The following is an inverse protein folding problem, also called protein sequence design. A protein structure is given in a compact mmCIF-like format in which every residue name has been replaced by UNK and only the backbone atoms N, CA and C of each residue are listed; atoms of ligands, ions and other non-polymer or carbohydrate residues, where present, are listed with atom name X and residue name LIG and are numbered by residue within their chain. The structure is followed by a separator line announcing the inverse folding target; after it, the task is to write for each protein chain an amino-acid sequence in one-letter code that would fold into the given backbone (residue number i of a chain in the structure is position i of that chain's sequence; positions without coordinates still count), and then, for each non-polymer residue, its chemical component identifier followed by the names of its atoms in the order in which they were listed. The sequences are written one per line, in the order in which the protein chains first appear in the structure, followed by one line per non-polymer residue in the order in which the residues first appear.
data_IF_306024082633
#
_entry.id   IF_306024082633
#
_cell.length_a   1.000
_cell.length_b   1.000
_cell.length_c   1.000
_cell.angle_alpha   90.00
_cell.angle_beta   90.00
_cell.angle_gamma   90.00
#
_symmetry.space_group_name_H-M   'P 1'
#
loop_
_entity.id
_entity.type
_entity.pdbx_description
1 polymer ?
#
# COMPACT_ATOMS: atom_id res chain seq x y z
N UNK A 1 -15.15 2.37 -5.69
CA UNK A 1 -13.72 1.26 -6.59
C UNK A 1 -13.64 0.13 -5.42
N UNK A 2 -13.27 -0.85 -5.47
CA UNK A 2 -13.07 -1.73 -4.71
C UNK A 2 -12.00 -0.99 -3.53
N UNK A 3 -11.73 -2.05 -2.10
CA UNK A 3 -10.71 -1.13 -1.06
C UNK A 3 -10.12 -2.47 -0.20
N UNK A 4 -9.33 -2.12 0.41
CA UNK A 4 -8.30 -2.84 0.92
C UNK A 4 -8.76 -2.75 2.63
N UNK A 5 -8.60 -3.74 3.38
CA UNK A 5 -9.11 -3.69 4.91
C UNK A 5 -8.90 -4.72 5.79
N UNK A 6 -8.39 -3.98 6.86
CA UNK A 6 -7.95 -5.66 7.85
C UNK A 6 -9.24 -7.07 7.97
N UNK A 7 -9.06 -8.00 8.07
CA UNK A 7 -9.56 -9.16 8.23
C UNK A 7 -10.84 -8.62 9.47
N UNK A 8 -10.59 -8.05 10.54
CA UNK A 8 -11.88 -7.88 11.42
C UNK A 8 -12.43 -6.58 11.30
N UNK A 9 -11.93 -5.73 10.26
CA UNK A 9 -13.18 -4.78 9.87
C UNK A 9 -13.80 -5.28 8.60
N UNK A 10 -13.31 -6.43 7.55
CA UNK A 10 -13.74 -6.53 6.51
C UNK A 10 -15.30 -7.00 6.31
N UNK A 11 -16.52 -7.86 7.65
CA UNK A 11 -17.43 -7.81 6.75
C UNK A 11 -18.25 -6.69 7.32
N UNK A 12 -17.86 -5.42 8.04
CA UNK A 12 -18.35 -4.03 7.86
C UNK A 12 -18.27 -3.78 6.89
N UNK A 13 -16.90 -3.67 6.41
CA UNK A 13 -16.85 -2.92 5.13
C UNK A 13 -17.85 -3.37 4.33
N UNK A 14 -17.38 -4.55 4.11
CA UNK A 14 -18.51 -5.62 2.86
C UNK A 14 -20.21 -5.21 2.92
N UNK A 15 -20.52 -5.28 4.35
CA UNK A 15 -21.86 -4.87 4.55
C UNK A 15 -22.49 -3.29 4.56
N UNK A 16 -21.44 -2.37 4.30
CA UNK A 16 -21.40 -0.94 3.40
C UNK A 16 -21.77 -1.21 2.02
N UNK A 17 -21.43 -2.48 1.07
CA UNK A 17 -21.49 -2.92 0.30
C UNK A 17 -20.06 -2.38 -0.48
N UNK A 18 -19.20 -2.28 -0.51
CA UNK A 18 -17.41 -2.15 -0.43
C UNK A 18 -17.76 -3.56 -1.13
N UNK A 19 -16.53 -3.71 -2.25
CA UNK A 19 -15.93 -4.93 -2.30
C UNK A 19 -14.54 -4.77 -1.76
N UNK A 20 -14.00 -6.13 -0.58
CA UNK A 20 -12.69 -5.98 -0.46
C UNK A 20 -12.36 -6.62 -0.70
N UNK A 21 -10.93 -5.99 -1.63
CA UNK A 21 -10.08 -7.08 -2.23
C UNK A 21 -8.99 -8.01 -0.95
N UNK A 22 -8.66 -9.42 -1.86
CA UNK A 22 -7.54 -10.20 -0.78
C UNK A 22 -6.18 -9.71 -1.23
N UNK A 23 -6.08 -8.45 -1.13
CA UNK A 23 -4.35 -7.92 -1.31
C UNK A 23 -4.38 -6.91 -0.58
N UNK A 24 -3.02 -6.34 0.04
CA UNK A 24 -2.29 -5.63 1.38
C UNK A 24 -2.71 -4.07 0.80
N UNK A 25 -2.78 -3.88 -0.24
CA UNK A 25 -2.57 -2.62 -0.70
C UNK A 25 -3.91 -2.26 -2.34
N UNK A 26 -4.24 -1.34 -2.60
CA UNK A 26 -4.93 -0.90 -3.84
C UNK A 26 -5.10 0.16 -3.64
N UNK A 27 -4.99 1.05 -5.01
CA UNK A 27 -5.00 2.08 -5.28
C UNK A 27 -5.99 2.60 -6.74
N UNK A 28 -6.44 2.96 -6.96
CA UNK A 28 -7.40 4.24 -7.88
C UNK A 28 -7.48 5.37 -8.17
N UNK A 29 -6.94 5.99 -9.09
CA UNK A 29 -6.55 7.52 -9.17
C UNK A 29 -6.42 7.93 -7.90
N UNK A 30 -6.72 9.30 -7.13
CA UNK A 30 -6.11 9.52 -6.22
C UNK A 30 -6.63 9.06 -4.69
N UNK A 31 -7.42 7.91 -4.96
CA UNK A 31 -7.78 7.12 -3.48
C UNK A 31 -6.78 5.83 -3.56
N UNK A 32 -6.28 5.61 -2.39
CA UNK A 32 -5.83 4.45 -2.06
C UNK A 32 -6.29 3.84 -0.58
N UNK A 33 -6.29 2.35 -0.81
CA UNK A 33 -6.80 1.63 0.49
C UNK A 33 -5.37 0.69 0.95
N UNK A 34 -5.28 0.51 2.66
CA UNK A 34 -4.15 -0.76 2.65
C UNK A 34 -5.17 -1.57 3.96
N UNK A 35 -5.01 -2.66 3.84
CA UNK A 35 -5.34 -3.73 4.63
C UNK A 35 -4.62 -4.62 5.90
N UNK A 36 -4.27 -3.98 7.41
CA UNK A 36 -3.72 -4.86 8.02
C UNK A 36 -2.34 -3.67 8.05
N UNK A 37 -2.03 -3.64 9.64
CA UNK A 37 -1.49 -2.71 10.33
C UNK A 37 -0.08 -2.46 9.85
N UNK A 38 0.76 -3.43 9.57
CA UNK A 38 2.08 -3.50 8.22
C UNK A 38 1.68 -3.19 7.23
N UNK A 39 0.62 -2.87 6.44
CA UNK A 39 0.19 -2.49 5.09
C UNK A 39 0.42 -1.03 5.36
N UNK A 40 0.34 -0.36 6.19
CA UNK A 40 0.35 1.16 7.01
C UNK A 40 1.70 1.82 5.78
N UNK A 41 2.57 0.94 6.41
CA UNK A 41 4.12 1.29 4.80
C UNK A 41 3.65 1.08 3.48
N UNK A 42 2.69 0.58 2.89
CA UNK A 42 2.47 0.59 1.49
C UNK A 42 1.66 2.17 1.36
N UNK A 43 0.96 2.59 2.15
CA UNK A 43 -0.15 3.81 1.45
C UNK A 43 1.17 4.73 2.34
N UNK A 44 1.95 5.36 2.98
CA UNK A 44 2.91 5.50 3.13
C UNK A 44 3.89 5.54 1.79
N UNK A 45 4.34 4.70 1.24
CA UNK A 45 5.26 4.47 0.01
C UNK A 45 4.63 5.28 -1.25
N UNK A 46 2.86 5.09 -1.27
CA UNK A 46 1.98 5.40 -2.52
C UNK A 46 2.49 6.73 -2.04
N UNK A 47 1.85 7.54 -1.16
CA UNK A 47 1.78 9.25 -0.60
C UNK A 47 3.38 9.90 -0.84
N UNK A 48 4.46 9.11 -0.35
CA UNK A 48 5.17 9.30 -0.56
C UNK A 48 6.18 9.65 -2.44
N UNK A 49 5.65 8.60 -2.78
CA UNK A 49 5.84 8.08 -4.15
C UNK A 49 5.58 9.59 -5.39
N UNK A 50 3.84 9.77 -4.69
CA UNK A 50 3.17 10.38 -5.56
C UNK A 50 3.53 11.84 -5.35
N UNK A 51 3.96 12.68 -4.11
CA UNK A 51 4.52 13.32 -3.87
C UNK A 51 5.70 14.13 -4.01
N UNK A 52 6.87 13.23 -3.58
CA UNK A 52 7.74 13.53 -3.67
C UNK A 52 8.75 12.58 -4.38
N UNK A 53 8.46 11.92 -4.88
CA UNK A 53 9.06 10.97 -5.97
C UNK A 53 9.58 9.76 -5.40
N UNK A 54 9.74 8.82 -6.37
CA UNK A 54 10.28 7.29 -5.93
C UNK A 54 11.74 6.95 -5.66
N UNK A 55 12.48 8.18 -5.59
CA UNK A 55 13.59 8.26 -4.97
C UNK A 55 14.16 8.61 -3.83
N UNK A 56 12.88 9.46 -3.56
CA UNK A 56 13.13 9.86 -1.56
C UNK A 56 11.94 9.11 -1.41
N UNK A 57 11.23 8.12 -1.62
CA UNK A 57 10.70 7.13 -1.12
C UNK A 57 11.18 5.78 -0.47
N UNK A 58 12.70 5.59 -1.97
CA UNK A 58 13.65 4.43 -1.21
C UNK A 58 14.34 4.97 -0.57
N UNK A 59 15.07 6.16 -0.47
CA UNK A 59 15.57 6.86 0.57
C UNK A 59 15.05 5.86 2.33
N UNK A 60 13.65 6.93 2.34
CA UNK A 60 12.75 6.79 3.60
C UNK A 60 12.68 5.37 3.65
N UNK A 61 12.43 4.45 3.18
CA UNK A 61 12.04 2.71 3.14
C UNK A 61 13.51 2.47 3.83
N UNK A 62 14.38 2.90 3.18
CA UNK A 62 15.67 1.58 3.65
C UNK A 62 16.10 2.38 4.91
N UNK A 63 15.76 3.76 5.45
CA UNK A 63 16.52 4.58 6.95
C UNK A 63 15.56 3.65 7.66
N UNK A 64 14.32 3.23 7.55
CA UNK A 64 13.01 3.25 8.65
C UNK A 64 12.84 1.66 8.26
N UNK A 65 13.91 0.85 7.28
CA UNK A 65 13.67 -0.82 7.25
C UNK A 65 14.48 -1.18 8.40
N UNK A 66 13.73 -3.03 8.87
CA UNK A 66 14.40 -3.71 10.23
C UNK A 66 15.89 -3.59 9.58
N UNK A 67 16.64 -3.48 10.52
CA UNK A 67 18.32 -3.69 10.21
C UNK A 67 18.72 -4.99 9.30
N UNK A 68 19.06 -4.95 8.41
CA UNK A 68 19.47 -5.98 7.57
C UNK A 68 18.26 -6.91 6.58
N UNK A 69 17.16 -6.02 6.78
CA UNK A 69 15.81 -6.46 5.55
C UNK A 69 15.89 -5.22 4.85
N UNK A 70 16.74 -3.93 4.59
CA UNK A 70 16.37 -2.98 3.67
C UNK A 70 16.07 -2.79 2.60
N UNK A 71 16.95 -4.13 1.78
CA UNK A 71 16.14 -3.85 0.48
C UNK A 71 15.52 -4.57 0.06
N UNK A 72 15.00 -6.34 0.66
CA UNK A 72 13.63 -6.77 0.81
C UNK A 72 12.66 -5.53 1.46
N UNK A 73 12.72 -4.90 2.37
CA UNK A 73 11.49 -4.07 2.37
C UNK A 73 11.05 -3.13 1.61
N UNK A 74 11.85 -2.47 1.16
CA UNK A 74 12.18 -1.21 -0.03
C UNK A 74 11.33 -2.12 -1.04
N UNK A 75 12.10 -3.13 -1.76
CA UNK A 75 11.63 -4.12 -2.90
C UNK A 75 10.34 -4.55 -2.74
N UNK A 76 9.88 -4.82 -1.61
CA UNK A 76 8.33 -5.22 -1.04
C UNK A 76 7.24 -4.06 -0.86
N UNK A 77 7.43 -2.81 -0.66
CA UNK A 77 6.79 -1.51 -0.73
C UNK A 77 6.57 -1.46 -1.75
N UNK A 78 7.33 -1.16 -2.95
CA UNK A 78 7.63 -0.32 -4.13
C UNK A 78 6.55 -1.34 -5.17
N UNK A 79 7.07 -2.57 -4.80
CA UNK A 79 5.72 -3.76 -5.86
C UNK A 79 4.72 -3.68 -5.36
N UNK A 80 4.15 -3.72 -3.90
CA UNK A 80 3.04 -3.49 -3.93
C UNK A 80 2.48 -1.89 -4.41
N UNK A 81 2.91 -1.31 -4.19
CA UNK A 81 2.24 0.13 -5.06
C UNK A 81 2.36 0.27 -6.12
N UNK A 82 3.25 -0.21 -7.29
CA UNK A 82 3.03 -0.50 -8.84
C UNK A 82 2.31 -1.30 -8.75
N UNK A 83 1.83 -2.45 -8.42
CA UNK A 83 1.19 -3.67 -9.23
C UNK A 83 -0.35 -2.77 -8.69
N UNK A 84 -1.00 -1.66 -7.84
CA UNK A 84 -1.68 -0.96 -7.65
C UNK A 84 -1.72 -0.17 -8.82
N UNK A 85 -0.71 0.52 -8.80
CA UNK A 85 -0.82 1.45 -10.19
C UNK A 85 -1.40 0.98 -11.87
N UNK A 86 -0.54 -0.14 -11.94
CA UNK A 86 -1.02 -1.37 -13.12
C UNK A 86 -2.70 -1.16 -12.78
N UNK A 87 -3.28 -0.94 -12.31
CA UNK A 87 -5.21 -1.26 -12.02
C UNK A 87 -5.56 -0.25 -12.87
N UNK A 88 -4.63 1.01 -13.14
CA UNK A 88 -5.18 2.40 -13.86
C UNK A 88 -4.95 2.68 -15.77
N UNK A 89 -4.24 1.25 -16.03
CA UNK A 89 -4.32 1.36 -17.32
C UNK A 89 -4.84 0.32 -18.03
#
# INVERSE_FOLDING_TARGET
MPACTDQKSRPFVETGGVTVLDVPFHAEGNIATAGGCLASQYLATWVITRTVGEAAARGILDYVAPVGENEETVERALRAVHAGEAALR
#
